data_IF_395125527437
#
_entry.id   IF_395125527437
#
_cell.length_a   1.000
_cell.length_b   1.000
_cell.length_c   1.000
_cell.angle_alpha   90.00
_cell.angle_beta   90.00
_cell.angle_gamma   90.00
#
_symmetry.space_group_name_H-M   'P 1'
#
loop_
_entity.id
_entity.type
_entity.pdbx_description
1 polymer ?
#
# COMPACT_ATOMS: atom_id res chain seq x y z
N UNK A 1 54.48 1.04 30.58
CA UNK A 1 55.14 0.97 29.75
C UNK A 1 54.73 1.47 28.54
N UNK A 2 55.58 2.17 27.89
CA UNK A 2 54.59 2.96 26.41
C UNK A 2 55.41 2.56 25.09
N UNK A 3 54.24 1.94 24.60
CA UNK A 3 54.41 2.01 22.92
C UNK A 3 53.82 3.14 22.05
N UNK A 4 54.36 4.21 21.63
CA UNK A 4 55.29 3.59 20.77
C UNK A 4 54.60 3.89 19.02
N UNK A 5 53.87 4.00 18.29
CA UNK A 5 54.21 5.78 17.35
C UNK A 5 54.71 4.30 16.07
N UNK A 6 54.76 5.48 14.74
CA UNK A 6 53.82 5.71 13.97
C UNK A 6 54.43 5.09 12.28
N UNK A 7 53.59 4.51 11.16
CA UNK A 7 53.78 4.61 10.06
C UNK A 7 52.75 4.70 8.97
N UNK A 8 52.00 5.93 9.02
CA UNK A 8 52.74 6.59 7.69
C UNK A 8 52.57 5.39 6.36
N UNK A 9 51.56 5.05 5.33
CA UNK A 9 51.75 4.93 3.92
C UNK A 9 50.67 5.55 2.66
N UNK A 10 50.93 6.34 2.11
CA UNK A 10 50.42 7.09 1.09
C UNK A 10 50.31 5.87 0.10
N UNK A 11 49.35 5.62 -0.57
CA UNK A 11 49.38 5.06 -2.43
C UNK A 11 47.57 5.75 -2.72
N UNK A 12 47.71 6.73 -3.67
CA UNK A 12 48.34 7.14 -4.70
C UNK A 12 47.86 6.18 -5.94
N UNK A 13 46.96 5.85 -6.35
CA UNK A 13 46.74 5.16 -7.80
C UNK A 13 45.30 5.65 -8.17
N UNK A 14 44.84 5.99 -9.33
CA UNK A 14 45.83 6.33 -10.35
C UNK A 14 44.77 6.91 -11.27
N UNK A 15 44.59 7.84 -12.09
CA UNK A 15 43.87 8.83 -13.32
C UNK A 15 44.08 7.54 -14.23
N UNK A 16 42.68 7.26 -14.57
CA UNK A 16 42.04 6.50 -15.87
C UNK A 16 41.51 7.25 -16.58
N UNK A 17 41.78 8.54 -18.00
CA UNK A 17 41.32 8.57 -18.80
C UNK A 17 41.62 7.95 -19.63
N UNK A 18 40.12 7.04 -20.33
CA UNK A 18 40.09 6.77 -21.34
C UNK A 18 38.89 7.41 -22.37
N UNK A 19 39.39 8.42 -23.23
CA UNK A 19 38.53 8.84 -24.57
C UNK A 19 38.70 7.83 -25.29
N UNK A 20 37.57 7.25 -25.98
CA UNK A 20 37.58 7.15 -27.51
C UNK A 20 36.29 5.80 -27.81
N UNK A 21 35.62 6.47 -28.08
CA UNK A 21 34.77 6.38 -29.28
C UNK A 21 35.02 5.22 -30.11
N UNK A 22 33.58 3.86 -29.69
CA UNK A 22 33.95 2.66 -30.64
C UNK A 22 32.42 1.42 -30.48
N UNK A 23 31.63 2.14 -31.63
CA UNK A 23 30.73 1.21 -31.85
C UNK A 23 30.19 0.10 -30.55
N UNK A 24 28.89 -0.10 -30.28
CA UNK A 24 27.99 -1.21 -30.11
C UNK A 24 27.00 -0.94 -28.97
N UNK A 25 26.28 0.01 -29.69
CA UNK A 25 24.99 0.14 -28.78
C UNK A 25 23.88 -1.33 -28.99
N UNK A 26 24.11 -1.95 -27.78
CA UNK A 26 22.61 -3.00 -27.70
C UNK A 26 21.73 -2.71 -28.51
N UNK A 27 21.31 -3.16 -29.24
CA UNK A 27 19.91 -3.13 -29.73
C UNK A 27 19.12 -2.71 -28.23
N UNK A 28 18.50 -2.21 -28.27
CA UNK A 28 17.35 -1.81 -26.71
C UNK A 28 16.30 -2.95 -27.90
N UNK A 29 16.16 -4.46 -27.75
CA UNK A 29 15.39 -5.18 -27.23
C UNK A 29 13.98 -4.40 -26.59
N UNK A 30 13.09 -3.69 -26.85
CA UNK A 30 12.14 -3.55 -26.14
C UNK A 30 11.70 -5.24 -25.90
N UNK A 31 12.06 -5.77 -24.71
CA UNK A 31 11.13 -6.71 -23.86
C UNK A 31 10.19 -6.94 -24.69
N UNK A 32 9.07 -7.24 -25.84
CA UNK A 32 7.86 -7.27 -25.75
C UNK A 32 7.25 -7.19 -24.72
N UNK A 33 6.40 -6.56 -24.12
CA UNK A 33 5.81 -6.46 -22.94
C UNK A 33 5.13 -7.70 -22.07
N UNK A 34 5.88 -8.04 -21.27
CA UNK A 34 5.29 -9.83 -20.58
C UNK A 34 4.00 -9.43 -20.93
N UNK A 35 3.98 -11.12 -21.56
CA UNK A 35 2.38 -11.68 -21.33
C UNK A 35 2.12 -11.27 -19.79
N UNK A 36 1.59 -10.14 -19.50
CA UNK A 36 1.12 -9.83 -18.22
C UNK A 36 -0.52 -10.47 -18.50
N UNK A 37 -0.65 -12.22 -18.15
CA UNK A 37 -1.19 -13.40 -17.53
C UNK A 37 -2.44 -11.78 -16.69
N UNK A 38 -3.44 -11.86 -17.45
CA UNK A 38 -4.70 -11.03 -16.51
C UNK A 38 -4.70 -11.58 -14.89
N UNK A 39 -4.37 -11.16 -14.22
CA UNK A 39 -4.26 -11.34 -12.98
C UNK A 39 -4.89 -12.36 -12.19
N UNK A 40 -4.52 -13.63 -12.59
CA UNK A 40 -5.29 -14.39 -12.51
C UNK A 40 -6.09 -15.09 -10.64
N UNK A 41 -5.63 -13.97 -10.01
CA UNK A 41 -5.89 -13.79 -8.82
C UNK A 41 -6.94 -12.95 -8.22
N UNK A 42 -7.86 -13.33 -8.71
CA UNK A 42 -9.03 -12.28 -8.10
C UNK A 42 -10.06 -12.99 -7.35
N UNK A 43 -10.34 -14.50 -7.43
CA UNK A 43 -11.69 -15.47 -6.70
C UNK A 43 -10.48 -16.16 -5.89
N UNK A 44 -9.55 -16.61 -6.91
CA UNK A 44 -8.70 -17.87 -5.90
C UNK A 44 -8.17 -17.29 -4.45
N UNK A 45 -8.14 -16.03 -4.48
CA UNK A 45 -7.19 -15.58 -3.21
C UNK A 45 -8.37 -15.23 -2.22
N UNK A 46 -9.71 -15.92 -1.87
CA UNK A 46 -10.74 -15.79 -0.69
C UNK A 46 -10.48 -17.02 -0.30
N UNK A 47 -9.71 -17.33 1.14
CA UNK A 47 -9.84 -18.25 1.88
C UNK A 47 -11.07 -19.44 1.35
N UNK A 48 -10.97 -20.64 1.81
CA UNK A 48 -12.44 -21.07 1.91
C UNK A 48 -13.60 -21.20 2.84
N UNK A 49 -12.48 -20.38 3.93
CA UNK A 49 -13.12 -19.73 5.54
C UNK A 49 -14.34 -18.69 4.96
N UNK A 50 -13.59 -17.82 3.80
CA UNK A 50 -14.38 -16.33 3.56
C UNK A 50 -15.80 -16.27 3.28
N UNK A 51 -16.51 -16.95 2.10
CA UNK A 51 -17.91 -17.21 1.51
C UNK A 51 -18.61 -17.76 2.98
N UNK A 52 -18.08 -18.75 4.26
CA UNK A 52 -19.01 -19.12 5.07
C UNK A 52 -18.94 -18.03 6.16
N UNK A 53 -18.04 -17.68 6.68
CA UNK A 53 -18.27 -16.21 7.19
C UNK A 53 -19.29 -14.96 6.46
N UNK A 54 -18.60 -14.85 5.98
CA UNK A 54 -19.71 -13.66 5.11
C UNK A 54 -21.15 -14.00 5.35
N UNK A 55 -21.85 -15.08 5.07
CA UNK A 55 -23.01 -15.38 5.19
C UNK A 55 -23.60 -15.51 6.83
N UNK A 56 -22.48 -15.91 7.15
CA UNK A 56 -23.16 -15.87 8.52
C UNK A 56 -23.29 -14.62 9.28
N UNK A 57 -22.33 -13.87 9.27
CA UNK A 57 -22.10 -12.15 9.89
C UNK A 57 -23.63 -11.56 8.81
N UNK A 58 -24.11 -12.23 7.57
CA UNK A 58 -25.21 -11.35 7.05
C UNK A 58 -26.49 -11.97 7.47
N UNK A 59 -26.63 -13.36 8.27
CA UNK A 59 -27.57 -13.76 8.64
C UNK A 59 -27.71 -13.42 10.15
N UNK A 60 -26.78 -12.96 10.82
CA UNK A 60 -26.31 -11.95 12.41
C UNK A 60 -26.95 -10.44 12.12
N UNK A 61 -26.48 -9.99 10.91
CA UNK A 61 -27.00 -8.73 10.43
C UNK A 61 -28.83 -8.26 10.74
N UNK A 62 -29.30 -10.05 9.45
CA UNK A 62 -30.32 -9.45 9.41
C UNK A 62 -31.19 -9.61 11.00
N UNK A 63 -30.72 -10.88 11.94
CA UNK A 63 -31.46 -11.52 13.09
C UNK A 63 -31.66 -9.75 13.83
N UNK A 64 -30.03 -9.37 13.60
CA UNK A 64 -30.75 -7.85 14.71
C UNK A 64 -31.19 -7.03 13.98
N UNK A 65 -31.83 -6.61 12.72
CA UNK A 65 -32.42 -5.83 12.02
C UNK A 65 -31.41 -4.24 11.26
N UNK A 66 -30.39 -4.69 11.18
CA UNK A 66 -29.32 -3.76 10.76
C UNK A 66 -28.69 -3.86 9.64
N UNK A 67 -29.79 -3.08 8.86
CA UNK A 67 -29.68 -2.76 7.30
C UNK A 67 -28.02 -2.29 6.98
N UNK A 68 -27.82 -1.06 7.80
CA UNK A 68 -26.72 -0.40 7.22
C UNK A 68 -25.38 -1.56 7.76
N UNK A 69 -25.26 -2.83 8.47
CA UNK A 69 -24.17 -3.59 8.79
C UNK A 69 -24.33 -5.14 7.48
N UNK A 70 -25.74 -5.32 6.96
CA UNK A 70 -25.93 -6.17 5.94
C UNK A 70 -25.40 -5.67 4.41
N UNK A 71 -25.37 -4.31 4.19
CA UNK A 71 -25.18 -3.64 2.94
C UNK A 71 -23.45 -3.81 3.55
N UNK A 72 -22.60 -3.36 4.53
CA UNK A 72 -21.42 -3.80 4.82
C UNK A 72 -21.09 -4.79 4.52
N UNK A 73 -21.80 -5.92 4.62
CA UNK A 73 -21.26 -7.24 4.60
C UNK A 73 -21.69 -7.69 3.07
N UNK A 74 -22.03 -7.12 2.33
CA UNK A 74 -22.91 -7.52 1.07
C UNK A 74 -22.13 -7.12 -0.14
N UNK A 75 -21.35 -5.45 0.43
CA UNK A 75 -20.39 -4.70 -0.60
C UNK A 75 -18.93 -4.97 0.17
N UNK A 76 -18.98 -5.66 0.71
CA UNK A 76 -17.52 -6.65 1.51
C UNK A 76 -16.42 -6.75 0.63
N UNK A 77 -17.03 -7.88 -0.49
CA UNK A 77 -16.82 -8.47 -2.08
C UNK A 77 -16.70 -7.40 -2.99
N UNK A 78 -15.47 -7.14 -3.37
CA UNK A 78 -15.34 -6.39 -4.18
C UNK A 78 -15.67 -6.62 -5.67
N UNK A 79 -16.07 -6.31 -6.44
CA UNK A 79 -16.43 -7.16 -7.86
C UNK A 79 -15.41 -6.57 -8.74
N UNK A 80 -14.49 -8.22 -9.41
CA UNK A 80 -13.55 -7.45 -10.17
C UNK A 80 -13.86 -7.56 -11.69
N UNK A 81 -13.73 -6.08 -12.37
CA UNK A 81 -13.50 -6.18 -13.28
C UNK A 81 -12.41 -5.76 -14.58
N UNK A 82 -12.49 -6.39 -15.42
CA UNK A 82 -11.35 -6.53 -15.90
C UNK A 82 -10.68 -5.05 -17.16
N UNK A 83 -11.86 -4.42 -16.99
CA UNK A 83 -11.50 -3.20 -17.56
C UNK A 83 -11.70 -1.91 -16.26
N UNK A 84 -11.17 -2.23 -14.95
CA UNK A 84 -10.95 -1.76 -14.08
C UNK A 84 -9.56 -1.66 -13.40
N UNK A 85 -9.02 -0.40 -13.44
CA UNK A 85 -8.15 -0.65 -11.77
C UNK A 85 -8.78 -0.81 -10.60
N UNK A 86 -8.65 -1.55 -9.52
CA UNK A 86 -9.04 -1.38 -8.64
C UNK A 86 -7.91 -0.82 -7.52
N UNK A 87 -7.93 0.18 -6.72
CA UNK A 87 -7.71 0.96 -5.68
C UNK A 87 -8.54 0.59 -4.04
N UNK A 88 -7.70 0.45 -3.32
CA UNK A 88 -7.44 -0.24 -2.12
C UNK A 88 -7.02 0.80 -1.17
N UNK A 89 -8.60 1.73 -0.57
CA UNK A 89 -8.18 2.35 0.40
C UNK A 89 -8.19 2.00 2.03
N UNK A 90 -7.98 1.88 2.52
CA UNK A 90 -7.82 1.57 4.36
C UNK A 90 -9.30 2.17 5.10
N UNK A 91 -10.20 1.25 5.31
CA UNK A 91 -11.20 1.49 5.54
C UNK A 91 -11.41 1.34 7.50
N UNK A 92 -10.97 2.00 7.80
CA UNK A 92 -11.78 2.02 9.71
C UNK A 92 -12.18 1.06 10.38
N UNK A 93 -11.69 0.07 11.18
CA UNK A 93 -12.30 -1.07 11.73
C UNK A 93 -13.41 -0.48 12.50
N UNK A 94 -14.88 -0.52 12.51
CA UNK A 94 -16.14 0.06 13.71
C UNK A 94 -15.89 -0.27 15.04
N UNK A 95 -16.08 0.67 15.68
CA UNK A 95 -16.26 1.35 17.05
C UNK A 95 -17.05 0.71 17.85
N UNK A 96 -16.64 -0.44 18.61
CA UNK A 96 -17.50 -1.59 19.43
C UNK A 96 -18.03 -0.75 20.45
N UNK A 97 -17.08 0.35 21.02
CA UNK A 97 -17.61 1.11 22.30
C UNK A 97 -18.72 2.22 22.14
N UNK A 98 -19.02 2.53 20.88
CA UNK A 98 -20.55 3.52 20.66
C UNK A 98 -21.53 3.10 20.24
N UNK A 99 -21.89 1.68 20.02
CA UNK A 99 -22.95 1.19 19.93
C UNK A 99 -23.93 0.43 20.86
N UNK A 100 -25.35 -0.20 20.28
CA UNK A 100 -25.70 -1.02 21.52
C UNK A 100 -24.97 -2.38 21.55
N UNK A 101 -25.50 -2.52 22.91
CA UNK A 101 -24.93 -4.30 22.81
C UNK A 101 -25.11 -5.28 21.93
N UNK A 102 -26.07 -5.05 21.12
CA UNK A 102 -26.31 -6.33 19.98
C UNK A 102 -25.56 -5.33 18.87
N UNK A 103 -25.25 -4.27 18.70
CA UNK A 103 -24.02 -3.75 17.72
C UNK A 103 -22.42 -4.16 17.75
N UNK A 104 -22.37 -4.19 19.33
CA UNK A 104 -21.24 -4.02 19.48
C UNK A 104 -20.50 -5.59 19.41
N UNK A 105 -21.43 -6.97 19.67
CA UNK A 105 -21.56 -8.03 19.64
C UNK A 105 -21.10 -8.44 17.60
N UNK A 106 -22.18 -7.51 17.13
CA UNK A 106 -21.46 -8.02 15.65
C UNK A 106 -20.28 -6.95 14.86
N UNK A 107 -20.37 -5.74 15.40
CA UNK A 107 -18.82 -5.12 15.12
C UNK A 107 -17.42 -5.69 15.76
N UNK A 108 -17.83 -6.33 16.81
CA UNK A 108 -16.28 -7.31 17.33
C UNK A 108 -16.44 -8.53 16.32
N UNK A 109 -17.66 -9.20 15.79
CA UNK A 109 -17.20 -10.29 14.80
C UNK A 109 -16.65 -9.80 13.61
N UNK A 110 -17.28 -8.82 13.12
CA UNK A 110 -16.63 -8.08 11.61
C UNK A 110 -15.70 -7.87 11.59
N UNK A 111 -14.99 -6.99 13.00
CA UNK A 111 -13.47 -6.45 12.77
C UNK A 111 -12.86 -7.86 12.59
N UNK A 112 -12.95 -8.93 13.72
CA UNK A 112 -12.64 -10.30 13.78
C UNK A 112 -12.40 -11.14 12.67
N UNK A 113 -13.68 -11.01 11.43
CA UNK A 113 -13.68 -11.40 10.48
C UNK A 113 -12.66 -10.77 9.25
N UNK A 114 -12.87 -9.40 9.65
CA UNK A 114 -11.72 -8.60 8.60
C UNK A 114 -10.14 -8.63 9.06
N UNK A 115 -10.01 -8.59 10.26
CA UNK A 115 -8.70 -9.24 10.68
C UNK A 115 -7.77 -10.10 9.89
N UNK A 116 -9.30 -11.46 10.02
CA UNK A 116 -8.11 -12.48 9.66
C UNK A 116 -8.43 -12.90 8.29
N UNK A 117 -9.42 -11.90 7.23
CA UNK A 117 -8.88 -11.62 5.78
C UNK A 117 -7.58 -11.08 5.69
N UNK A 118 -7.55 -10.20 6.51
CA UNK A 118 -6.22 -8.75 6.55
C UNK A 118 -5.07 -10.13 6.19
N UNK A 119 -5.00 -10.71 7.39
CA UNK A 119 -3.60 -11.46 7.42
C UNK A 119 -3.78 -13.03 6.47
N UNK A 120 -4.85 -13.68 5.79
CA UNK A 120 -5.22 -14.11 4.77
C UNK A 120 -4.31 -13.65 3.54
N UNK A 121 -4.66 -12.40 3.37
CA UNK A 121 -4.24 -11.70 2.15
C UNK A 121 -3.00 -11.17 2.10
N UNK A 122 -2.16 -10.34 3.55
CA UNK A 122 -0.74 -9.92 3.38
C UNK A 122 0.13 -11.81 3.18
N UNK A 123 -0.37 -12.95 3.40
CA UNK A 123 0.61 -14.17 3.32
C UNK A 123 0.20 -14.04 1.43
N UNK A 124 -0.48 -13.94 1.13
CA UNK A 124 -0.53 -14.08 -0.35
C UNK A 124 0.23 -12.72 -0.62
N UNK A 125 0.24 -12.03 -0.46
CA UNK A 125 1.18 -10.67 -0.85
C UNK A 125 2.61 -11.54 -1.09
N UNK A 126 3.30 -11.90 0.25
CA UNK A 126 4.44 -12.52 0.79
C UNK A 126 4.82 -13.47 -0.56
N UNK A 127 3.95 -14.66 -0.85
CA UNK A 127 4.05 -15.20 -1.86
C UNK A 127 3.94 -15.13 -3.21
N UNK A 128 3.32 -13.62 -3.70
CA UNK A 128 3.45 -13.05 -4.51
C UNK A 128 4.77 -12.27 -4.69
N UNK A 129 5.70 -11.78 -3.62
CA UNK A 129 6.36 -11.04 -3.45
C UNK A 129 7.56 -12.47 -3.76
N UNK A 130 7.75 -13.33 -2.96
CA UNK A 130 9.05 -14.36 -3.41
C UNK A 130 8.80 -14.73 -4.93
N UNK A 131 7.73 -14.94 -5.73
CA UNK A 131 7.40 -15.07 -6.80
C UNK A 131 8.12 -14.17 -7.84
N UNK A 132 8.43 -13.13 -7.49
CA UNK A 132 9.04 -11.87 -8.16
C UNK A 132 7.76 -11.27 -8.55
N UNK A 133 6.35 -11.43 -8.35
CA UNK A 133 5.27 -10.32 -9.36
C UNK A 133 5.02 -9.14 -7.91
N UNK A 134 6.09 -8.05 -7.73
CA UNK A 134 5.70 -7.09 -7.32
C UNK A 134 5.00 -6.33 -7.32
N UNK A 135 4.70 -6.06 -8.56
CA UNK A 135 3.01 -5.25 -8.67
C UNK A 135 1.78 -6.11 -7.81
N UNK A 136 1.66 -7.72 -7.85
CA UNK A 136 0.54 -8.02 -7.31
C UNK A 136 1.08 -7.97 -5.81
N UNK A 137 1.72 -8.58 -5.44
CA UNK A 137 2.35 -8.07 -3.81
C UNK A 137 2.00 -6.87 -3.38
N UNK A 138 2.53 -5.18 -4.12
CA UNK A 138 2.56 -4.05 -3.76
C UNK A 138 0.30 -4.15 -3.58
N UNK A 139 -0.31 -4.46 -4.17
CA UNK A 139 -1.49 -4.61 -4.52
C UNK A 139 -2.17 -5.33 -3.35
N UNK A 140 -1.72 -6.47 -3.05
CA UNK A 140 -2.33 -7.27 -2.04
C UNK A 140 -2.11 -6.52 -0.92
N UNK A 141 -1.01 -5.98 -0.35
CA UNK A 141 -0.04 -5.10 0.97
C UNK A 141 -1.30 -4.11 1.04
N UNK A 142 -1.79 -3.06 -0.06
CA UNK A 142 -2.81 -1.93 0.30
C UNK A 142 -4.37 -2.79 0.30
N UNK A 143 -4.84 -4.11 -0.34
CA UNK A 143 -6.15 -4.79 0.09
C UNK A 143 -5.53 -5.42 1.94
N UNK A 144 -4.60 -5.30 2.01
CA UNK A 144 -4.38 -5.91 3.75
C UNK A 144 -4.66 -4.20 4.31
N UNK A 145 -4.29 -3.74 4.26
CA UNK A 145 -4.57 -2.41 4.85
C UNK A 145 -6.16 -1.66 4.78
N UNK A 146 -6.87 -2.02 3.42
CA UNK A 146 -8.34 -1.89 3.62
C UNK A 146 -9.29 -2.80 4.83
N UNK A 147 -8.59 -4.15 4.63
CA UNK A 147 -9.10 -5.21 5.43
C UNK A 147 -8.73 -4.68 7.58
N UNK A 148 -7.40 -4.54 7.54
CA UNK A 148 -6.80 -4.01 8.88
C UNK A 148 -6.10 -2.70 8.52
N UNK A 149 -6.24 -1.83 8.77
CA UNK A 149 -5.72 -0.62 8.86
C UNK A 149 -4.15 -0.38 9.61
N UNK A 150 -4.29 -1.20 10.96
CA UNK A 150 -3.31 -1.17 11.89
C UNK A 150 -2.54 -2.86 11.44
N UNK A 151 -2.23 -2.97 10.54
CA UNK A 151 -1.86 -4.17 10.16
C UNK A 151 -0.23 -4.20 10.31
N UNK A 152 0.53 -3.90 11.36
CA UNK A 152 1.74 -3.61 11.54
C UNK A 152 2.59 -4.18 10.39
N UNK A 153 2.79 -5.26 9.82
CA UNK A 153 3.65 -5.65 8.89
C UNK A 153 3.34 -5.67 7.29
N UNK A 154 2.28 -5.34 7.19
CA UNK A 154 1.78 -4.85 5.86
C UNK A 154 2.33 -3.28 6.05
N UNK A 155 1.73 -2.28 6.73
CA UNK A 155 2.71 -1.06 6.74
C UNK A 155 3.78 -0.62 7.01
N UNK A 156 4.82 -1.51 7.42
CA UNK A 156 6.14 -1.50 7.45
C UNK A 156 6.54 -1.60 6.15
N UNK A 157 6.06 -2.58 5.99
CA UNK A 157 6.31 -3.68 3.91
C UNK A 157 5.99 -2.06 3.52
N UNK A 158 4.87 -1.59 3.16
CA UNK A 158 4.98 -0.43 2.38
C UNK A 158 5.53 1.54 2.66
N UNK A 159 5.89 1.05 3.95
CA UNK A 159 6.37 2.31 4.85
C UNK A 159 5.16 3.40 5.54
N UNK A 160 3.74 2.81 5.37
CA UNK A 160 2.76 3.53 5.75
C UNK A 160 2.24 4.15 7.21
N UNK A 161 2.29 5.12 7.37
CA UNK A 161 2.04 5.70 9.00
C UNK A 161 0.95 5.15 9.55
N UNK A 162 0.91 4.84 10.86
CA UNK A 162 0.03 4.35 11.86
C UNK A 162 -1.42 5.15 11.48
N UNK A 163 -2.86 3.96 11.47
CA UNK A 163 -4.10 4.53 11.74
C UNK A 163 -4.59 5.14 12.64
N UNK A 164 -4.91 6.82 12.58
CA UNK A 164 -4.51 7.91 13.48
C UNK A 164 -3.49 8.75 14.05
N UNK A 165 -2.40 8.21 13.17
CA UNK A 165 -1.08 9.21 13.09
C UNK A 165 -1.47 10.17 12.17
N UNK A 166 -1.99 11.49 12.28
CA UNK A 166 -2.44 12.31 11.39
C UNK A 166 -0.57 12.99 11.12
N UNK A 167 -0.76 12.78 9.94
CA UNK A 167 0.80 13.56 9.65
C UNK A 167 -0.02 14.66 8.50
N UNK A 168 -0.36 15.32 9.23
CA UNK A 168 -0.58 16.80 8.81
C UNK A 168 0.67 17.24 7.43
N UNK A 169 -0.02 17.36 6.54
CA UNK A 169 0.48 17.62 5.40
C UNK A 169 0.51 19.06 5.87
N UNK A 170 1.70 20.03 4.85
CA UNK A 170 2.19 20.86 5.22
C UNK A 170 1.76 21.77 4.39
N UNK A 171 0.83 22.42 4.03
CA UNK A 171 0.93 23.70 3.29
C UNK A 171 1.01 24.72 3.06
N UNK A 172 2.04 24.83 2.11
CA UNK A 172 3.25 26.20 2.05
C UNK A 172 2.43 26.55 0.67
N UNK A 173 2.33 28.00 0.41
CA UNK A 173 2.21 28.86 -0.47
C UNK A 173 3.82 28.90 -1.29
N UNK A 174 3.47 29.05 -2.43
CA UNK A 174 4.78 28.70 -3.43
C UNK A 174 5.59 30.04 -3.66
N UNK A 175 6.72 29.95 -3.15
CA UNK A 175 7.33 31.44 -2.80
C UNK A 175 8.32 31.59 -4.28
N UNK A 176 8.63 30.59 -4.99
CA UNK A 176 9.43 30.93 -5.91
C UNK A 176 8.62 30.39 -7.63
N UNK A 177 8.83 30.91 -8.62
CA UNK A 177 8.25 30.31 -9.64
C UNK A 177 8.27 28.70 -9.43
N UNK A 178 7.49 27.82 -10.13
CA UNK A 178 7.15 26.25 -9.98
C UNK A 178 8.10 25.76 -11.05
N UNK A 179 9.02 25.42 -10.34
CA UNK A 179 10.09 24.51 -11.95
C UNK A 179 9.94 23.96 -13.02
N UNK A 180 8.42 22.84 -13.32
CA UNK A 180 8.25 21.88 -14.20
C UNK A 180 6.90 23.21 -14.99
N UNK A 181 6.31 23.97 -14.63
CA UNK A 181 4.76 23.88 -15.21
C UNK A 181 4.82 25.84 -15.03
N UNK A 182 5.96 26.35 -14.59
CA UNK A 182 6.15 28.03 -14.75
C UNK A 182 5.19 28.98 -14.09
N UNK A 183 4.00 28.36 -12.99
CA UNK A 183 3.68 28.87 -12.29
C UNK A 183 4.10 30.46 -11.84
N UNK A 184 3.44 31.09 -11.52
CA UNK A 184 3.97 32.05 -10.32
C UNK A 184 4.06 32.36 -9.24
N UNK A 185 5.17 32.73 -8.55
CA UNK A 185 4.95 32.88 -6.96
C UNK A 185 3.48 33.63 -6.48
N UNK A 186 3.38 32.66 -5.27
CA UNK A 186 1.92 32.89 -4.72
C UNK A 186 0.98 32.75 -5.55
N UNK A 187 0.85 31.81 -6.71
CA UNK A 187 -1.16 31.85 -7.34
C UNK A 187 -0.52 30.51 -6.63
N UNK A 188 0.00 29.40 -6.39
CA UNK A 188 0.12 28.04 -6.07
C UNK A 188 0.22 27.49 -5.10
N UNK A 189 -0.29 26.71 -4.28
CA UNK A 189 -0.63 25.56 -3.21
C UNK A 189 0.78 24.45 -3.14
N UNK A 190 2.01 24.44 -1.93
CA UNK A 190 2.28 23.05 -1.61
C UNK A 190 1.93 22.53 -0.75
N UNK A 191 1.64 21.17 -1.07
CA UNK A 191 1.43 20.29 0.28
C UNK A 191 1.96 19.52 0.05
N UNK A 192 3.12 19.56 1.22
CA UNK A 192 4.24 18.50 1.87
C UNK A 192 4.03 17.76 2.93
N UNK A 193 4.38 16.46 2.89
CA UNK A 193 4.33 15.28 3.61
C UNK A 193 5.81 14.73 3.48
N UNK A 194 5.97 14.05 4.24
CA UNK A 194 7.37 12.53 4.38
C UNK A 194 6.92 11.79 2.67
N UNK A 195 6.20 11.63 2.06
CA UNK A 195 5.53 10.59 1.51
C UNK A 195 5.09 11.49 0.10
N UNK A 196 5.20 12.39 0.15
CA UNK A 196 4.28 13.15 -1.14
C UNK A 196 4.07 14.51 -1.24
N UNK A 197 4.67 14.98 -2.81
CA UNK A 197 4.53 16.56 -2.76
C UNK A 197 3.28 16.77 -3.67
N UNK A 198 2.35 17.31 -3.21
CA UNK A 198 1.25 17.58 -4.25
C UNK A 198 1.27 19.05 -4.26
N UNK A 199 1.01 19.86 -5.73
CA UNK A 199 1.18 21.33 -6.11
C UNK A 199 -0.37 21.06 -6.67
N UNK A 200 -0.73 22.58 -6.13
CA UNK A 200 -2.46 22.84 -6.62
C UNK A 200 -2.79 23.95 -7.18
N UNK A 201 -3.15 24.87 -7.98
CA UNK A 201 -3.43 26.27 -8.24
C UNK A 201 -4.73 26.97 -7.95
#
# INVERSE_FOLDING_TARGET
MPSNNPHARLLLWGRIVCAALGCWGPAIRSTPASDEQPLEWVQGSCPAWFTAEQRRLLEIAQQLEMPSAEAAVQSWTIPIRPDATVLYLPVPLENEASGSPPYNSFARAWNGARKKLADSVYAAALDAAQAGREETAYRLLWRTLRENPDHERARTALGAAPAGLRVEPRVLQGRAPEPHLGWPPRTYLRAVSPHFELLSR
#
